data_IF_882042733929
#
_entry.id   IF_882042733929
#
_cell.length_a   1.000
_cell.length_b   1.000
_cell.length_c   1.000
_cell.angle_alpha   90.00
_cell.angle_beta   90.00
_cell.angle_gamma   90.00
#
_symmetry.space_group_name_H-M   'P 1'
#
loop_
_entity.id
_entity.type
_entity.pdbx_description
1 polymer ?
#
# COMPACT_ATOMS: atom_id res chain seq x y z
N UNK A 1 7.35 1.16 -11.20
CA UNK A 1 6.38 -0.02 -10.39
C UNK A 1 6.37 -1.12 -11.03
N UNK A 2 7.21 -2.34 -11.16
CA UNK A 2 7.51 -3.38 -11.20
C UNK A 2 5.63 -4.40 -12.24
N UNK A 3 5.65 -4.97 -13.41
CA UNK A 3 4.54 -5.61 -13.76
C UNK A 3 4.25 -6.69 -13.02
N UNK A 4 5.31 -6.96 -12.97
CA UNK A 4 4.87 -8.60 -11.78
C UNK A 4 4.14 -8.12 -10.37
N UNK A 5 4.94 -7.54 -9.88
CA UNK A 5 4.06 -6.52 -8.27
C UNK A 5 2.68 -5.75 -8.78
N UNK A 6 2.49 -5.07 -9.95
CA UNK A 6 1.35 -5.02 -9.70
C UNK A 6 0.34 -6.12 -10.25
N UNK A 7 0.70 -7.04 -10.86
CA UNK A 7 -0.15 -8.24 -11.21
C UNK A 7 -0.30 -9.11 -9.99
N UNK A 8 0.58 -9.01 -9.06
CA UNK A 8 0.17 -9.31 -7.85
C UNK A 8 -0.72 -8.61 -6.56
N UNK A 9 -0.59 -7.21 -7.04
CA UNK A 9 -1.71 -6.51 -6.41
C UNK A 9 -2.57 -6.61 -6.45
N UNK A 10 -3.47 -7.38 -8.01
CA UNK A 10 -4.51 -7.48 -8.23
C UNK A 10 -4.93 -8.41 -7.75
N UNK A 11 -4.14 -9.55 -7.73
CA UNK A 11 -4.66 -10.83 -7.72
C UNK A 11 -4.95 -10.94 -5.96
N UNK A 12 -4.02 -10.23 -5.01
CA UNK A 12 -4.13 -10.28 -3.46
C UNK A 12 -5.84 -9.16 -3.36
N UNK A 13 -5.50 -7.66 -3.66
CA UNK A 13 -7.28 -7.59 -3.98
C UNK A 13 -8.25 -8.11 -4.29
N UNK A 14 -8.35 -8.91 -5.04
CA UNK A 14 -9.24 -9.95 -5.92
C UNK A 14 -9.48 -10.85 -4.66
N UNK A 15 -8.64 -11.21 -4.33
CA UNK A 15 -8.24 -13.01 -3.04
C UNK A 15 -8.91 -12.67 -1.89
N UNK A 16 -8.97 -10.99 -1.50
CA UNK A 16 -9.39 -10.24 -0.24
C UNK A 16 -10.93 -10.11 -0.67
N UNK A 17 -11.32 -9.11 -1.91
CA UNK A 17 -12.12 -9.03 -2.13
C UNK A 17 -13.18 -10.12 -2.03
N UNK A 18 -13.00 -10.85 -2.39
CA UNK A 18 -13.77 -12.37 -3.33
C UNK A 18 -14.33 -12.62 -1.65
N UNK A 19 -13.17 -13.14 -0.59
CA UNK A 19 -13.48 -14.27 0.54
C UNK A 19 -14.06 -13.09 1.10
N UNK A 20 -13.56 -11.64 1.79
CA UNK A 20 -14.87 -10.82 2.16
C UNK A 20 -16.20 -10.61 2.48
N UNK A 21 -16.60 -10.53 0.79
CA UNK A 21 -17.92 -10.59 -0.08
C UNK A 21 -18.28 -12.02 0.64
N UNK A 22 -17.80 -13.32 0.11
CA UNK A 22 -17.75 -14.47 0.22
C UNK A 22 -18.88 -14.45 1.65
N UNK A 23 -17.95 -14.52 2.54
CA UNK A 23 -18.01 -14.38 4.12
C UNK A 23 -18.99 -13.72 4.68
N UNK A 24 -19.02 -12.73 3.92
CA UNK A 24 -19.75 -11.55 4.64
C UNK A 24 -19.60 -10.42 5.88
N UNK A 25 -18.11 -10.76 5.80
CA UNK A 25 -17.22 -9.57 6.69
C UNK A 25 -18.03 -8.38 6.65
N UNK A 26 -18.22 -7.90 8.09
CA UNK A 26 -18.87 -6.34 8.22
C UNK A 26 -17.64 -5.76 8.64
N UNK A 27 -17.63 -4.27 8.25
CA UNK A 27 -16.47 -3.30 8.69
C UNK A 27 -17.17 -2.68 10.20
N UNK A 28 -17.44 -2.99 11.23
CA UNK A 28 -18.06 -2.53 12.38
C UNK A 28 -16.97 -1.36 12.86
N UNK A 29 -17.27 -0.71 13.83
CA UNK A 29 -16.86 -0.01 14.43
C UNK A 29 -15.00 0.02 15.23
N UNK A 30 -15.65 -1.00 16.08
CA UNK A 30 -14.19 -2.15 16.49
C UNK A 30 -12.84 -2.17 15.17
N UNK A 31 -13.31 -2.56 13.79
CA UNK A 31 -12.61 -2.74 12.94
C UNK A 31 -12.39 -1.79 11.96
N UNK A 32 -13.03 -0.60 12.19
CA UNK A 32 -12.97 0.58 11.53
C UNK A 32 -11.94 1.21 12.31
N UNK A 33 -11.55 1.25 13.82
CA UNK A 33 -10.80 2.15 14.48
C UNK A 33 -9.31 1.44 14.43
N UNK A 34 -9.68 0.06 14.41
CA UNK A 34 -8.59 -1.02 14.40
C UNK A 34 -7.67 -0.51 12.87
N UNK A 35 -8.27 -0.78 12.34
CA UNK A 35 -7.83 -0.61 10.74
C UNK A 35 -7.06 1.13 10.33
N UNK A 36 -7.91 2.09 11.05
CA UNK A 36 -7.64 3.79 10.87
C UNK A 36 -6.15 3.65 11.90
N UNK A 37 -5.87 2.81 12.57
CA UNK A 37 -4.80 2.92 13.59
C UNK A 37 -3.40 2.10 12.67
N UNK A 38 -3.87 1.12 12.36
CA UNK A 38 -2.54 0.54 11.40
C UNK A 38 -2.94 1.30 10.19
N UNK A 39 -3.82 2.11 9.23
CA UNK A 39 -3.10 2.69 8.35
C UNK A 39 -2.88 3.79 8.57
N UNK A 40 -2.56 4.50 9.68
CA UNK A 40 -1.72 5.57 10.02
C UNK A 40 -0.68 5.11 10.18
N UNK A 41 -0.23 4.19 10.92
CA UNK A 41 0.87 3.52 11.59
C UNK A 41 1.46 3.31 9.96
N UNK A 42 1.45 2.95 9.21
CA UNK A 42 2.09 2.47 7.89
C UNK A 42 2.06 3.82 7.08
N UNK A 43 1.66 5.17 6.98
CA UNK A 43 1.54 6.25 6.43
C UNK A 43 2.79 6.89 7.20
N UNK A 44 2.74 6.80 8.69
CA UNK A 44 3.74 7.26 9.39
C UNK A 44 5.16 6.66 9.08
N UNK A 45 5.15 5.62 8.73
CA UNK A 45 6.55 5.05 8.33
C UNK A 45 6.94 4.84 7.10
N UNK A 46 6.39 4.98 6.42
CA UNK A 46 6.08 5.77 4.61
C UNK A 46 6.81 6.59 4.78
N UNK A 47 5.99 7.94 5.55
CA UNK A 47 7.17 9.07 5.61
C UNK A 47 8.53 9.14 6.13
N UNK A 48 8.37 8.80 7.05
CA UNK A 48 9.82 8.64 7.98
C UNK A 48 10.64 8.03 7.11
N UNK A 49 10.31 6.90 6.76
CA UNK A 49 11.30 6.10 5.24
C UNK A 49 11.61 7.09 4.05
N UNK A 50 10.92 7.87 3.50
CA UNK A 50 11.01 8.94 2.43
C UNK A 50 12.40 9.73 3.23
N UNK A 51 12.12 9.97 4.73
CA UNK A 51 12.96 11.18 4.96
C UNK A 51 14.45 10.85 5.14
N UNK A 52 14.28 9.05 5.56
CA UNK A 52 15.64 8.65 6.16
C UNK A 52 16.20 8.31 4.69
N UNK A 53 15.57 8.45 3.43
CA UNK A 53 16.14 8.46 2.30
C UNK A 53 16.86 9.30 1.91
N UNK A 54 16.42 10.85 2.00
CA UNK A 54 16.93 11.89 1.44
C UNK A 54 18.33 12.21 1.82
N UNK A 55 19.41 12.19 1.12
CA UNK A 55 20.38 12.83 1.40
C UNK A 55 21.38 11.86 1.63
N UNK A 56 21.11 10.48 1.54
CA UNK A 56 21.95 9.35 1.38
C UNK A 56 22.57 8.67 0.23
N UNK A 57 23.82 8.25 0.72
CA UNK A 57 24.61 7.74 -0.78
C UNK A 57 23.64 6.78 -1.22
N UNK A 58 22.97 6.08 -0.90
CA UNK A 58 22.47 4.70 -1.32
C UNK A 58 21.46 5.46 -2.38
N UNK A 59 20.42 6.63 -1.90
CA UNK A 59 19.42 7.11 -3.00
C UNK A 59 20.66 7.91 -4.41
N UNK A 60 21.51 8.28 -4.28
CA UNK A 60 22.45 8.92 -5.21
C UNK A 60 22.63 7.39 -6.25
N UNK A 61 23.26 6.68 -5.68
CA UNK A 61 23.15 5.28 -6.12
C UNK A 61 22.26 4.75 -7.11
N UNK A 62 20.69 4.82 -6.28
CA UNK A 62 19.26 4.58 -6.94
C UNK A 62 19.34 5.68 -8.15
N UNK A 63 19.78 6.77 -7.86
CA UNK A 63 19.25 7.50 -8.84
C UNK A 63 20.08 7.24 -9.74
N UNK A 64 21.22 6.66 -10.32
CA UNK A 64 22.11 6.81 -11.58
C UNK A 64 21.74 4.91 -11.52
N UNK A 65 21.23 4.09 -11.83
CA UNK A 65 20.84 2.76 -11.70
C UNK A 65 20.03 2.88 -12.55
N UNK A 66 20.10 2.47 -13.80
CA UNK A 66 19.15 1.95 -14.63
C UNK A 66 18.20 1.13 -13.96
N UNK A 67 16.40 0.53 -13.92
CA UNK A 67 15.60 -0.28 -13.50
C UNK A 67 15.73 -1.08 -14.76
N UNK A 68 16.42 -1.90 -14.97
CA UNK A 68 16.04 -3.26 -15.92
C UNK A 68 15.05 -4.27 -15.72
N UNK A 69 14.46 -4.31 -14.90
CA UNK A 69 13.20 -4.65 -14.89
C UNK A 69 12.43 -3.80 -14.71
N UNK A 70 12.14 -2.87 -15.38
CA UNK A 70 10.49 -1.75 -16.23
C UNK A 70 10.69 -2.23 -17.15
N UNK A 71 9.61 -2.08 -17.97
CA UNK A 71 9.86 -1.47 -19.61
C UNK A 71 9.74 -0.34 -20.24
N UNK A 72 9.51 0.58 -19.15
CA UNK A 72 10.20 2.42 -18.93
C UNK A 72 11.58 2.35 -18.96
N UNK A 73 12.43 3.09 -19.55
CA UNK A 73 13.06 3.71 -19.77
C UNK A 73 13.54 4.68 -18.25
N UNK A 74 13.57 4.24 -17.44
CA UNK A 74 13.65 4.92 -15.68
C UNK A 74 14.63 4.18 -15.00
N UNK A 75 15.17 5.24 -14.04
CA UNK A 75 15.49 4.44 -13.05
C UNK A 75 15.47 3.96 -11.67
N UNK A 76 15.83 3.21 -10.80
CA UNK A 76 15.46 2.70 -9.91
C UNK A 76 14.79 3.80 -8.44
N UNK A 77 15.22 4.74 -8.49
CA UNK A 77 15.22 5.94 -7.93
C UNK A 77 13.43 6.04 -7.84
N UNK A 78 13.05 6.35 -9.50
CA UNK A 78 12.33 7.07 -10.06
C UNK A 78 10.93 5.40 -10.10
N UNK A 79 11.79 4.44 -10.22
CA UNK A 79 10.73 3.15 -9.69
C UNK A 79 9.86 3.09 -7.83
N UNK A 80 11.40 3.55 -7.16
CA UNK A 80 10.92 3.42 -5.92
C UNK A 80 9.94 4.17 -5.65
N UNK A 81 10.09 5.77 -6.46
CA UNK A 81 8.91 6.99 -5.92
C UNK A 81 7.89 6.65 -6.47
N UNK A 82 7.10 5.55 -7.40
CA UNK A 82 6.14 5.34 -7.54
C UNK A 82 5.34 4.16 -6.22
N UNK A 83 6.35 3.54 -6.41
CA UNK A 83 5.61 3.11 -4.87
C UNK A 83 5.44 3.57 -3.77
N UNK A 84 6.32 4.33 -3.38
CA UNK A 84 6.31 5.70 -2.36
C UNK A 84 4.56 6.28 -2.11
N UNK A 85 4.34 6.83 -4.09
CA UNK A 85 3.10 7.37 -3.87
C UNK A 85 2.27 6.76 -4.03
N UNK A 86 2.22 5.11 -4.46
CA UNK A 86 1.02 4.38 -4.38
C UNK A 86 0.64 4.03 -3.00
N UNK A 87 1.76 3.46 -2.20
CA UNK A 87 1.27 3.33 -0.38
C UNK A 87 0.71 4.37 0.16
N UNK A 88 1.34 5.52 -0.03
CA UNK A 88 0.50 7.08 0.20
C UNK A 88 -1.10 7.16 -0.05
N UNK A 89 -0.78 7.32 -1.41
CA UNK A 89 -2.17 7.50 -1.78
C UNK A 89 -3.51 6.38 -1.72
N UNK A 90 -3.10 5.44 -1.71
CA UNK A 90 -3.88 4.33 -1.13
C UNK A 90 -4.04 4.28 0.55
N UNK A 91 -2.97 4.82 1.14
CA UNK A 91 -3.46 5.03 2.34
C UNK A 91 -4.40 6.08 3.03
N UNK A 92 -4.47 7.55 1.92
CA UNK A 92 -5.67 8.16 2.16
C UNK A 92 -6.60 7.80 1.76
N UNK A 93 -6.94 6.97 1.01
CA UNK A 93 -7.80 6.58 0.18
C UNK A 93 -8.74 5.61 1.18
N UNK A 94 -8.04 4.77 1.68
CA UNK A 94 -8.43 4.02 2.72
C UNK A 94 -9.04 4.77 3.97
N UNK A 95 -8.05 6.02 4.59
CA UNK A 95 -8.83 6.53 5.75
C UNK A 95 -10.08 7.55 5.45
N UNK A 96 -10.12 7.89 4.40
CA UNK A 96 -11.64 8.45 3.67
C UNK A 96 -12.36 7.86 3.55
N UNK A 97 -12.43 6.86 2.75
CA UNK A 97 -13.39 5.29 2.85
C UNK A 97 -13.74 4.90 3.88
N UNK A 98 -13.07 4.91 4.88
CA UNK A 98 -13.31 4.36 6.72
C UNK A 98 -14.27 5.46 7.08
N UNK A 99 -13.38 6.57 6.83
CA UNK A 99 -14.79 7.63 7.18
C UNK A 99 -15.94 7.78 7.08
N UNK A 100 -15.91 7.61 5.58
CA UNK A 100 -17.29 7.50 4.65
C UNK A 100 -18.47 5.93 5.13
N UNK A 101 -17.22 5.05 5.10
CA UNK A 101 -18.81 4.10 5.77
C UNK A 101 -19.43 4.24 6.78
N UNK A 102 -19.13 5.62 7.81
CA UNK A 102 -20.15 5.61 8.55
C UNK A 102 -21.52 6.26 8.20
N UNK A 103 -21.43 6.86 7.12
CA UNK A 103 -22.70 7.53 6.29
C UNK A 103 -23.77 6.22 5.48
N UNK A 104 -22.97 4.93 5.27
CA UNK A 104 -23.88 4.12 4.32
C UNK A 104 -24.76 3.16 5.41
N UNK A 105 -26.41 3.04 4.94
CA UNK A 105 -26.83 2.30 5.90
C UNK A 105 -26.39 0.80 5.69
N UNK A 106 -26.33 0.31 7.48
CA UNK A 106 -25.75 -1.17 7.06
C UNK A 106 -26.37 -2.02 6.52
N UNK A 107 -27.45 -2.28 6.26
CA UNK A 107 -28.58 -3.49 5.72
C UNK A 107 -28.43 -3.07 4.56
N UNK A 108 -27.41 -2.48 3.84
CA UNK A 108 -27.03 -2.07 1.94
C UNK A 108 -26.70 -3.39 1.62
N UNK A 109 -26.48 -3.56 0.31
CA UNK A 109 -26.36 -4.67 -0.87
C UNK A 109 -24.90 -3.45 -1.15
N UNK A 110 -24.61 -2.22 -1.21
CA UNK A 110 -23.51 -1.31 -1.19
C UNK A 110 -22.99 -1.48 -0.20
N UNK A 111 -23.10 -1.65 0.88
CA UNK A 111 -22.60 -0.79 1.59
C UNK A 111 -21.54 -3.04 2.20
N UNK A 112 -22.08 -3.82 1.76
CA UNK A 112 -21.11 -4.87 1.76
C UNK A 112 -20.26 -4.87 0.70
N UNK A 113 -20.53 -4.72 -0.69
CA UNK A 113 -19.35 -4.40 -1.36
C UNK A 113 -18.31 -2.86 -1.52
N UNK A 114 -18.89 -2.14 -0.78
CA UNK A 114 -17.84 -1.36 0.01
C UNK A 114 -17.01 -1.87 0.49
N UNK A 115 -17.28 -2.36 2.05
CA UNK A 115 -16.26 -2.80 2.58
C UNK A 115 -15.17 -3.99 2.20
N UNK A 116 -15.93 -4.67 1.15
CA UNK A 116 -15.26 -5.91 0.25
C UNK A 116 -13.66 -5.07 -0.50
N UNK A 117 -13.99 -3.77 -1.22
CA UNK A 117 -13.32 -3.01 -2.02
C UNK A 117 -12.47 -2.57 -0.53
N UNK A 118 -13.06 -2.05 0.68
CA UNK A 118 -12.17 -1.13 1.54
C UNK A 118 -11.28 -1.95 2.09
N UNK A 119 -11.43 -3.58 2.57
CA UNK A 119 -10.36 -4.57 2.81
C UNK A 119 -9.28 -4.51 2.15
N UNK A 120 -9.74 -4.83 0.67
CA UNK A 120 -9.07 -5.38 -0.75
C UNK A 120 -7.75 -4.11 -0.70
N UNK A 121 -8.31 -3.06 -0.71
CA UNK A 121 -7.54 -1.89 -0.74
C UNK A 121 -6.48 -1.72 0.45
N UNK A 122 -6.98 -2.01 1.65
CA UNK A 122 -6.36 -2.45 2.93
C UNK A 122 -4.75 -3.16 2.46
N UNK A 123 -5.51 -4.66 2.28
CA UNK A 123 -4.54 -5.37 1.94
C UNK A 123 -3.72 -5.06 0.85
N UNK A 124 -4.22 -4.50 0.01
CA UNK A 124 -3.19 -3.77 -1.61
C UNK A 124 -1.60 -2.53 -0.55
N UNK A 125 -2.09 -2.52 0.55
CA UNK A 125 -1.67 -1.22 1.03
C UNK A 125 -0.49 -2.30 2.30
N UNK A 126 -1.09 -2.74 2.36
CA UNK A 126 0.12 -4.28 3.19
C UNK A 126 1.26 -4.55 2.27
N UNK A 127 0.95 -5.09 1.16
CA UNK A 127 1.68 -6.08 0.29
C UNK A 127 3.03 -4.80 -0.61
N UNK A 128 2.30 -3.38 -0.74
CA UNK A 128 3.51 -2.50 -1.12
C UNK A 128 3.99 -1.91 0.07
N UNK A 129 3.94 -1.85 0.95
CA UNK A 129 4.41 -1.15 2.43
C UNK A 129 5.53 -2.84 3.34
N UNK A 130 5.04 -3.97 2.44
CA UNK A 130 5.78 -4.66 2.66
C UNK A 130 7.42 -4.94 2.25
N UNK A 131 6.73 -4.75 0.09
CA UNK A 131 8.09 -4.61 -0.66
C UNK A 131 9.01 -3.09 -0.17
N UNK A 132 8.58 -1.76 0.10
CA UNK A 132 9.24 -0.47 0.86
C UNK A 132 10.23 -1.14 1.76
N UNK A 133 9.58 -2.04 2.75
CA UNK A 133 10.51 -2.47 4.05
C UNK A 133 11.65 -3.26 3.27
N UNK A 134 11.11 -4.63 2.54
CA UNK A 134 11.98 -5.08 1.83
C UNK A 134 12.96 -4.24 1.28
N UNK A 135 12.83 -3.27 0.49
CA UNK A 135 14.08 -2.27 0.00
C UNK A 135 14.87 -2.19 0.69
N UNK A 136 13.79 -0.86 2.10
CA UNK A 136 14.81 -1.17 3.21
C UNK A 136 15.80 -1.10 3.42
N UNK A 137 15.33 -2.61 4.07
CA UNK A 137 16.46 -3.28 4.53
C UNK A 137 17.14 -4.34 3.85
N UNK A 138 17.33 -4.37 2.52
CA UNK A 138 18.75 -4.53 1.70
C UNK A 138 19.12 -3.33 1.86
N UNK A 139 19.05 -2.03 1.59
CA UNK A 139 19.49 -0.81 1.79
C UNK A 139 20.77 -1.08 2.75
N UNK A 140 19.92 -1.19 4.00
CA UNK A 140 20.50 -1.33 5.26
C UNK A 140 21.59 -2.13 5.42
N UNK A 141 21.89 -3.27 4.39
CA UNK A 141 22.84 -4.63 3.96
C UNK A 141 24.04 -3.81 3.18
N UNK A 142 23.39 -3.12 2.16
CA UNK A 142 24.47 -2.63 1.29
C UNK A 142 25.08 -1.40 1.63
N UNK A 143 25.19 -0.51 3.17
CA UNK A 143 25.73 0.39 3.95
C UNK A 143 26.92 -0.17 4.55
N UNK A 144 27.72 -1.49 4.57
CA UNK A 144 28.70 -2.00 5.10
C UNK A 144 29.87 -2.92 4.22
#
# INVERSE_FOLDING_TARGET
>A
MHKWHKIISIIIFLIVVLLTYIFKIHIDEQLTSDLLTVVSIMLGFTLTSISTLIGQDFTKKLRNEIDTNTDRKQTQLQTLSVYYKVSFLLGIIIIISLVSIRFLPSCSLLKKIYDSIVLGCNADNFYISYLLIKILIRSLREVK
#
